data_IF_465184819234
#
_entry.id   IF_465184819234
#
_cell.length_a   1.000
_cell.length_b   1.000
_cell.length_c   1.000
_cell.angle_alpha   90.00
_cell.angle_beta   90.00
_cell.angle_gamma   90.00
#
_symmetry.space_group_name_H-M   'P 1'
#
loop_
_entity.id
_entity.type
_entity.pdbx_description
1 polymer ?
#
# COMPACT_ATOMS: atom_id res chain seq x y z
N UNK A 1 -10.73 -22.43 11.51
CA UNK A 1 -9.86 -22.54 11.95
C UNK A 1 -9.71 -21.56 13.47
N UNK A 2 -9.87 -21.95 14.41
CA UNK A 2 -9.29 -21.25 15.19
C UNK A 2 -8.06 -20.55 15.23
N UNK A 3 -7.72 -19.16 15.55
CA UNK A 3 -6.17 -18.67 15.58
C UNK A 3 -5.50 -18.96 16.77
N UNK A 4 -4.87 -19.82 16.81
CA UNK A 4 -3.35 -20.04 17.73
C UNK A 4 -2.50 -18.54 18.55
N UNK A 5 -3.35 -17.79 18.78
CA UNK A 5 -2.28 -16.63 19.97
C UNK A 5 -0.85 -17.08 19.87
N UNK A 6 -0.67 -18.45 20.77
CA UNK A 6 0.44 -18.79 21.63
C UNK A 6 1.30 -18.78 20.24
N UNK A 7 1.12 -19.76 19.07
CA UNK A 7 2.12 -20.15 18.27
C UNK A 7 2.42 -18.69 17.48
N UNK A 8 1.59 -17.72 17.03
CA UNK A 8 2.04 -16.52 16.60
C UNK A 8 2.45 -15.69 17.11
N UNK A 9 2.94 -15.65 18.63
CA UNK A 9 2.83 -14.64 19.16
C UNK A 9 4.60 -15.16 19.61
N UNK A 10 5.31 -16.43 19.23
CA UNK A 10 6.39 -17.06 19.15
C UNK A 10 7.27 -16.52 17.90
N UNK A 11 6.20 -16.09 17.30
CA UNK A 11 6.88 -15.99 15.69
C UNK A 11 7.39 -14.29 16.00
N UNK A 12 7.38 -13.57 16.95
CA UNK A 12 8.04 -12.32 17.11
C UNK A 12 8.83 -12.26 18.64
N UNK A 13 10.34 -11.24 18.62
CA UNK A 13 11.13 -12.20 19.74
C UNK A 13 10.71 -10.76 20.90
N UNK A 14 9.58 -9.60 20.25
CA UNK A 14 9.73 -8.89 21.54
C UNK A 14 8.49 -9.33 21.98
N UNK A 15 7.85 -10.09 21.38
CA UNK A 15 6.95 -10.15 22.54
C UNK A 15 6.48 -11.79 23.15
N UNK A 16 7.80 -12.25 22.82
CA UNK A 16 8.40 -13.72 23.95
C UNK A 16 8.58 -13.24 24.89
N UNK A 17 8.94 -11.95 25.45
CA UNK A 17 9.51 -11.61 26.67
C UNK A 17 8.26 -11.09 27.39
N UNK A 18 7.11 -11.43 27.12
CA UNK A 18 6.04 -11.38 28.10
C UNK A 18 4.80 -9.82 27.61
N UNK A 19 5.38 -8.90 27.01
CA UNK A 19 5.61 -7.57 26.66
C UNK A 19 3.82 -7.55 25.78
N UNK A 20 2.76 -6.90 26.41
CA UNK A 20 1.79 -6.60 25.81
C UNK A 20 2.08 -5.34 24.76
N UNK A 21 2.32 -5.41 23.65
CA UNK A 21 2.30 -4.35 22.23
C UNK A 21 1.24 -3.73 22.01
N UNK A 22 0.45 -2.54 21.94
CA UNK A 22 -0.83 -1.92 22.09
C UNK A 22 -0.48 -0.76 20.58
N UNK A 23 0.33 -0.75 20.35
CA UNK A 23 0.39 0.14 18.88
C UNK A 23 1.36 -0.57 17.63
N UNK A 24 0.37 -1.53 17.30
CA UNK A 24 0.51 -2.74 16.35
C UNK A 24 0.28 -1.60 14.85
N UNK A 25 -1.36 -0.60 15.55
CA UNK A 25 -1.45 -0.08 14.09
C UNK A 25 -0.51 0.86 14.02
N UNK A 26 -0.05 1.66 14.38
CA UNK A 26 0.82 2.73 13.91
C UNK A 26 2.63 2.16 13.72
N UNK A 27 2.68 1.31 14.32
CA UNK A 27 4.20 0.50 14.35
C UNK A 27 3.68 -1.22 14.34
N UNK A 28 3.54 -2.07 13.61
CA UNK A 28 3.82 -3.26 13.36
C UNK A 28 4.73 -3.95 13.78
N UNK A 29 4.77 -4.86 14.84
CA UNK A 29 5.96 -5.70 14.88
C UNK A 29 6.32 -6.53 13.78
N UNK A 30 7.98 -7.08 13.57
CA UNK A 30 8.15 -7.67 12.46
C UNK A 30 8.88 -8.72 12.97
N UNK A 31 8.03 -10.07 12.17
CA UNK A 31 8.02 -11.48 12.45
C UNK A 31 9.53 -11.84 12.25
N UNK A 32 9.93 -12.37 13.01
CA UNK A 32 11.77 -13.14 12.93
C UNK A 32 11.76 -13.41 11.04
N UNK A 33 11.47 -14.37 11.06
CA UNK A 33 11.56 -14.75 9.73
C UNK A 33 11.31 -13.85 8.41
N UNK A 34 11.07 -12.62 8.44
CA UNK A 34 10.40 -11.55 7.94
C UNK A 34 11.45 -10.70 8.04
N UNK A 35 12.10 -10.35 9.44
CA UNK A 35 13.12 -9.20 9.24
C UNK A 35 14.78 -10.13 8.95
N UNK A 36 15.13 -11.84 8.67
CA UNK A 36 16.21 -11.97 8.16
C UNK A 36 15.68 -12.00 6.42
N UNK A 37 14.40 -12.50 6.06
CA UNK A 37 14.37 -12.22 4.74
C UNK A 37 14.71 -10.90 3.81
N UNK A 38 14.55 -9.69 4.63
CA UNK A 38 14.55 -8.30 4.10
C UNK A 38 16.32 -8.14 4.38
N UNK A 39 17.06 -9.10 5.52
CA UNK A 39 18.21 -8.75 5.44
C UNK A 39 19.25 -9.35 4.06
N UNK A 40 18.45 -10.73 3.88
CA UNK A 40 18.96 -11.32 2.79
C UNK A 40 18.39 -10.34 1.38
N UNK A 41 17.63 -10.42 1.32
CA UNK A 41 16.86 -9.13 -0.28
C UNK A 41 18.09 -8.18 -0.04
N UNK A 42 18.75 -7.24 0.83
CA UNK A 42 19.21 -6.42 0.69
C UNK A 42 20.86 -6.74 0.37
N UNK A 43 21.66 -7.92 1.35
CA UNK A 43 22.73 -8.18 0.85
C UNK A 43 22.66 -8.75 -0.47
N UNK A 44 21.86 -9.46 -1.51
CA UNK A 44 22.04 -10.34 -2.37
C UNK A 44 20.83 -8.94 -3.80
N UNK A 45 20.41 -8.08 -3.26
CA UNK A 45 20.19 -7.48 -4.45
C UNK A 45 20.22 -6.93 -5.46
N UNK A 46 21.73 -6.47 -5.90
CA UNK A 46 22.37 -6.48 -6.36
C UNK A 46 23.60 -7.52 -7.21
N UNK A 47 23.16 -9.15 -6.54
CA UNK A 47 23.26 -10.00 -7.74
C UNK A 47 22.72 -10.36 -9.02
N UNK A 48 23.24 -10.68 -9.56
CA UNK A 48 22.58 -11.45 -10.68
C UNK A 48 22.25 -12.79 -10.86
N UNK A 49 20.77 -13.42 -10.89
CA UNK A 49 20.27 -14.28 -10.81
C UNK A 49 20.52 -14.70 -12.22
N UNK A 50 21.23 -16.02 -12.13
CA UNK A 50 21.52 -17.27 -13.21
C UNK A 50 19.98 -17.99 -13.44
N UNK A 51 19.07 -17.98 -14.21
CA UNK A 51 18.42 -19.27 -14.01
C UNK A 51 18.87 -20.09 -14.23
N UNK A 52 18.09 -21.32 -13.77
CA UNK A 52 18.66 -22.45 -13.94
C UNK A 52 19.35 -22.72 -15.02
N UNK A 53 20.54 -23.08 -15.62
CA UNK A 53 21.74 -23.08 -16.51
C UNK A 53 21.14 -24.48 -17.28
N UNK A 54 19.82 -24.97 -17.89
CA UNK A 54 20.16 -26.04 -18.86
C UNK A 54 21.79 -26.01 -19.65
N UNK A 55 22.02 -27.25 -19.59
CA UNK A 55 23.66 -27.52 -20.08
C UNK A 55 23.52 -27.20 -21.61
N UNK A 56 22.60 -26.96 -22.59
CA UNK A 56 22.93 -27.17 -23.79
C UNK A 56 21.78 -25.77 -24.80
N UNK A 57 21.77 -24.45 -23.88
CA UNK A 57 21.12 -23.63 -25.13
C UNK A 57 21.79 -22.01 -24.30
N UNK A 58 23.24 -22.19 -25.25
CA UNK A 58 23.94 -21.06 -25.23
C UNK A 58 23.05 -19.77 -25.64
N UNK A 59 21.95 -19.05 -25.07
CA UNK A 59 21.56 -17.99 -25.56
C UNK A 59 21.51 -17.64 -23.64
N UNK A 60 22.69 -16.52 -23.61
CA UNK A 60 23.28 -15.98 -22.40
C UNK A 60 21.75 -14.88 -22.58
N UNK A 61 20.91 -15.57 -22.11
CA UNK A 61 19.54 -14.22 -21.41
C UNK A 61 20.46 -13.27 -20.29
N UNK A 62 20.34 -12.09 -20.46
CA UNK A 62 21.20 -11.40 -19.84
C UNK A 62 20.30 -11.33 -18.32
N UNK A 63 20.92 -11.79 -17.43
CA UNK A 63 20.95 -12.11 -16.06
C UNK A 63 20.03 -11.07 -15.53
N UNK A 64 18.80 -11.41 -14.64
CA UNK A 64 17.95 -10.34 -13.65
C UNK A 64 18.75 -10.19 -12.73
N UNK A 65 18.62 -8.85 -11.85
CA UNK A 65 19.25 -8.75 -10.84
C UNK A 65 18.06 -9.53 -9.84
N UNK A 66 18.88 -9.90 -8.31
CA UNK A 66 17.92 -10.31 -7.44
C UNK A 66 16.77 -9.31 -7.19
N UNK A 67 17.19 -8.53 -7.05
CA UNK A 67 16.39 -7.09 -6.10
C UNK A 67 15.17 -7.31 -7.57
N UNK A 68 14.83 -7.08 -8.51
CA UNK A 68 14.12 -7.55 -9.34
C UNK A 68 12.71 -8.96 -9.41
N UNK A 69 13.62 -10.05 -9.20
CA UNK A 69 13.30 -10.81 -8.52
C UNK A 69 12.45 -10.92 -6.96
N UNK A 70 12.91 -10.30 -6.54
CA UNK A 70 12.00 -9.82 -4.62
C UNK A 70 11.00 -8.80 -4.86
N UNK A 71 11.11 -7.82 -6.11
CA UNK A 71 9.66 -6.79 -6.38
C UNK A 71 8.90 -7.25 -6.70
N UNK A 72 8.93 -8.56 -7.74
CA UNK A 72 8.38 -9.27 -8.49
C UNK A 72 7.12 -10.27 -7.62
N UNK A 73 8.46 -10.91 -6.54
CA UNK A 73 7.62 -12.05 -5.73
C UNK A 73 6.90 -11.57 -4.79
N UNK A 74 7.15 -10.28 -4.45
CA UNK A 74 6.28 -8.99 -3.08
C UNK A 74 4.94 -8.64 -4.24
N UNK A 75 4.87 -8.25 -5.31
CA UNK A 75 3.90 -7.80 -5.76
C UNK A 75 3.32 -8.88 -5.69
N UNK A 76 3.57 -10.39 -6.72
CA UNK A 76 2.85 -11.05 -6.20
C UNK A 76 2.14 -11.81 -5.31
N UNK A 77 2.72 -11.90 -4.21
CA UNK A 77 2.34 -12.08 -2.79
C UNK A 77 1.32 -11.28 -2.36
N UNK A 78 1.06 -10.18 -2.58
CA UNK A 78 -0.16 -8.91 -2.51
C UNK A 78 -1.23 -9.03 -3.16
N UNK A 79 -0.83 -9.80 -4.57
CA UNK A 79 -1.61 -10.14 -5.91
C UNK A 79 -2.70 -11.21 -4.73
N UNK A 80 -2.12 -11.96 -4.69
CA UNK A 80 -2.49 -13.43 -4.39
C UNK A 80 -3.45 -13.23 -3.01
N UNK A 81 -3.25 -12.46 -2.31
CA UNK A 81 -3.56 -12.03 -0.83
C UNK A 81 -4.77 -11.22 -1.10
N UNK A 82 -4.78 -10.25 -1.81
CA UNK A 82 -5.95 -9.63 -2.11
C UNK A 82 -6.76 -9.97 -3.58
N UNK A 83 -6.50 -11.31 -3.99
CA UNK A 83 -6.76 -11.90 -5.16
C UNK A 83 -7.18 -11.03 -6.05
N UNK A 84 -6.10 -10.65 -6.57
CA UNK A 84 -6.19 -9.06 -7.76
C UNK A 84 -5.16 -9.70 -8.74
N UNK A 85 -4.95 -9.22 -9.91
CA UNK A 85 -3.71 -9.29 -10.85
C UNK A 85 -2.75 -8.74 -10.56
N UNK A 86 -1.19 -9.37 -10.38
CA UNK A 86 0.13 -8.84 -9.89
C UNK A 86 0.14 -7.39 -10.99
N UNK A 87 0.00 -6.89 -12.20
CA UNK A 87 -0.59 -6.13 -12.56
C UNK A 87 -1.11 -4.82 -12.29
N UNK A 88 -2.14 -5.47 -11.43
CA UNK A 88 -2.90 -4.14 -10.57
C UNK A 88 -2.01 -3.48 -9.38
N UNK A 89 -1.23 -4.57 -8.55
CA UNK A 89 -0.60 -3.67 -7.54
C UNK A 89 0.69 -3.16 -7.79
N UNK A 90 0.91 -2.13 -7.04
CA UNK A 90 1.90 -0.84 -7.02
C UNK A 90 2.26 -1.08 -5.99
N UNK A 91 3.53 -1.20 -5.60
CA UNK A 91 4.52 -0.95 -4.68
C UNK A 91 5.19 0.57 -4.13
N UNK A 92 5.67 0.71 -3.28
CA UNK A 92 6.09 1.68 -3.24
C UNK A 92 6.90 1.98 -1.41
N UNK A 93 7.76 2.67 -1.42
CA UNK A 93 8.58 3.32 -0.38
C UNK A 93 8.17 3.87 1.01
N UNK A 94 6.66 4.60 0.47
CA UNK A 94 5.68 4.75 2.00
C UNK A 94 4.26 4.84 0.86
N UNK A 95 3.51 5.11 1.81
CA UNK A 95 1.82 5.66 1.79
C UNK A 95 1.74 6.97 1.27
N UNK A 96 2.52 7.65 1.73
CA UNK A 96 2.32 9.09 0.79
C UNK A 96 3.12 9.00 -0.53
N UNK A 97 4.17 8.40 -0.43
CA UNK A 97 4.33 8.61 -2.12
C UNK A 97 3.26 7.79 -2.80
N UNK A 98 3.20 6.82 -2.71
CA UNK A 98 2.04 6.09 -3.40
C UNK A 98 0.96 7.00 -4.11
N UNK A 99 0.27 7.83 -2.86
CA UNK A 99 -1.02 8.75 -2.93
C UNK A 99 -0.44 9.76 -4.16
N UNK A 100 0.67 10.57 -3.67
CA UNK A 100 1.35 11.29 -4.48
C UNK A 100 1.26 10.79 -6.04
N UNK A 101 2.49 9.64 -6.37
CA UNK A 101 2.28 9.03 -7.97
C UNK A 101 0.99 8.71 -7.75
N UNK A 102 -0.43 8.22 -7.58
CA UNK A 102 -1.83 8.63 -7.75
C UNK A 102 -2.28 9.63 -8.20
N UNK A 103 -2.10 10.74 -7.42
CA UNK A 103 -2.37 11.75 -8.02
C UNK A 103 -1.93 12.39 -8.76
N UNK A 104 -0.79 12.07 -9.27
CA UNK A 104 0.24 12.79 -10.43
C UNK A 104 -0.76 11.99 -12.24
N UNK A 105 -0.81 10.35 -11.74
CA UNK A 105 -1.21 9.55 -12.63
C UNK A 105 -2.74 9.74 -13.33
N UNK A 106 -3.16 10.90 -12.18
CA UNK A 106 -4.95 10.78 -12.10
C UNK A 106 -4.85 12.49 -12.44
N UNK A 107 -3.84 13.31 -12.36
CA UNK A 107 -3.84 14.76 -12.67
C UNK A 107 -4.66 14.62 -14.38
N UNK A 108 -4.22 14.26 -15.83
CA UNK A 108 -4.81 14.55 -16.76
C UNK A 108 -6.53 13.96 -16.64
N UNK A 109 -7.16 13.88 -15.60
CA UNK A 109 -8.42 13.60 -15.77
C UNK A 109 -8.54 14.99 -14.92
N UNK A 110 -8.04 14.94 -13.31
CA UNK A 110 -8.27 16.09 -12.75
C UNK A 110 -8.39 17.08 -12.65
N UNK A 111 -7.36 17.82 -13.29
CA UNK A 111 -6.88 19.46 -13.97
C UNK A 111 -7.89 19.65 -14.75
N UNK A 112 -9.23 18.99 -15.17
CA UNK A 112 -10.07 19.56 -15.95
C UNK A 112 -10.71 20.63 -15.45
N UNK A 113 -10.68 21.45 -15.75
CA UNK A 113 -11.78 22.67 -15.86
C UNK A 113 -13.30 22.26 -15.21
N UNK A 114 -13.02 22.63 -13.63
CA UNK A 114 -14.94 22.47 -12.97
C UNK A 114 -14.87 20.73 -12.69
N UNK A 115 -13.96 20.27 -12.38
CA UNK A 115 -13.95 19.49 -11.55
C UNK A 115 -14.03 19.13 -10.44
N UNK A 116 -14.31 17.92 -9.32
CA UNK A 116 -14.33 18.19 -8.09
C UNK A 116 -14.11 16.61 -7.48
N UNK A 117 -13.62 16.86 -6.26
CA UNK A 117 -13.09 15.32 -5.46
C UNK A 117 -13.36 15.86 -4.03
N UNK A 118 -14.36 14.41 -3.81
CA UNK A 118 -14.72 14.34 -2.22
C UNK A 118 -13.25 13.30 -1.58
N UNK A 119 -13.14 14.35 -0.26
CA UNK A 119 -12.15 14.00 0.25
C UNK A 119 -12.17 13.32 2.00
N UNK A 120 -12.14 12.88 2.88
CA UNK A 120 -12.48 12.41 4.14
C UNK A 120 -11.62 13.07 4.83
N UNK A 121 -12.24 13.97 5.86
CA UNK A 121 -11.86 14.71 6.90
C UNK A 121 -11.22 13.38 8.48
N UNK A 122 -11.23 12.36 8.21
CA UNK A 122 -10.57 11.41 8.96
C UNK A 122 -9.08 10.70 8.13
N UNK A 123 -8.82 11.15 6.97
CA UNK A 123 -7.51 10.82 6.47
C UNK A 123 -6.36 11.89 6.71
N UNK A 124 -5.34 11.57 7.26
CA UNK A 124 -4.03 11.98 7.00
C UNK A 124 -3.78 13.10 6.12
N UNK A 125 -3.50 14.29 6.19
CA UNK A 125 -3.00 15.61 5.34
C UNK A 125 -2.51 14.81 3.82
N UNK A 126 -1.01 13.82 4.11
CA UNK A 126 -0.65 13.00 3.39
C UNK A 126 -0.90 11.98 2.30
N UNK A 127 -2.43 11.71 2.46
CA UNK A 127 -2.96 11.16 1.72
C UNK A 127 -3.84 12.53 1.08
N UNK A 128 -4.60 12.98 1.64
CA UNK A 128 -5.74 13.79 0.80
C UNK A 128 -5.02 14.97 0.18
N UNK A 129 -4.29 15.93 0.90
CA UNK A 129 -2.95 17.09 -0.03
C UNK A 129 -2.91 16.36 -1.32
N UNK A 130 -2.53 15.35 -1.80
CA UNK A 130 -1.71 15.66 -3.50
C UNK A 130 -3.69 15.64 -3.98
N UNK A 131 -4.33 15.25 -3.84
CA UNK A 131 -5.67 15.39 -4.76
C UNK A 131 -6.10 16.87 -4.55
N UNK A 132 -6.20 17.71 -3.20
CA UNK A 132 -6.96 18.64 -3.20
C UNK A 132 -5.97 19.03 -3.85
N UNK A 133 -4.98 19.36 -4.24
CA UNK A 133 -3.98 20.25 -5.17
C UNK A 133 -3.91 20.29 -6.10
N UNK A 134 -4.97 19.56 -6.88
CA UNK A 134 -4.89 19.13 -8.29
C UNK A 134 -6.41 19.64 -8.97
N UNK A 135 -7.26 20.43 -7.89
CA UNK A 135 -8.25 20.59 -8.44
C UNK A 135 -8.71 21.92 -7.62
N UNK A 136 -9.76 22.74 -8.33
CA UNK A 136 -10.00 24.37 -7.77
C UNK A 136 -10.96 23.15 -6.51
N UNK A 137 -12.25 22.56 -7.12
CA UNK A 137 -13.09 22.07 -5.76
C UNK A 137 -13.44 20.79 -5.24
N UNK A 138 -12.66 21.35 -3.73
CA UNK A 138 -12.44 19.88 -3.41
C UNK A 138 -13.68 20.21 -2.11
N UNK A 139 -14.59 18.76 -1.82
CA UNK A 139 -14.98 18.51 -0.56
C UNK A 139 -14.92 17.68 0.29
N UNK A 140 -14.76 18.14 1.36
CA UNK A 140 -14.84 17.64 2.50
C UNK A 140 -16.22 16.74 3.07
N UNK A 141 -16.19 15.39 3.17
CA UNK A 141 -16.48 14.23 4.11
C UNK A 141 -16.55 14.52 5.16
N UNK A 142 -16.94 15.12 6.10
CA UNK A 142 -16.50 15.28 8.06
C UNK A 142 -17.24 14.70 9.06
N UNK A 143 -16.23 13.89 9.88
CA UNK A 143 -17.12 13.19 10.78
C UNK A 143 -17.81 13.64 11.62
N UNK A 144 -18.99 12.96 12.05
CA UNK A 144 -19.41 13.51 13.12
C UNK A 144 -19.12 13.53 14.35
N UNK A 145 -19.08 15.23 15.36
CA UNK A 145 -17.93 15.51 16.32
C UNK A 145 -18.54 14.81 18.01
N UNK A 146 -19.93 14.38 17.69
CA UNK A 146 -20.38 13.56 18.76
C UNK A 146 -19.87 12.19 18.69
N UNK A 147 -20.05 11.38 17.58
CA UNK A 147 -19.49 10.09 17.41
C UNK A 147 -18.07 9.67 16.92
N UNK A 148 -18.00 10.50 16.85
CA UNK A 148 -16.47 10.45 16.08
C UNK A 148 -16.36 9.63 14.04
N UNK A 149 -17.82 9.09 13.90
CA UNK A 149 -18.08 8.27 12.66
C UNK A 149 -18.03 8.99 11.45
N UNK A 150 -18.20 8.85 10.53
CA UNK A 150 -17.89 9.20 8.99
C UNK A 150 -18.99 8.84 8.41
N UNK A 151 -20.94 9.92 8.42
CA UNK A 151 -21.69 9.23 7.96
C UNK A 151 -21.80 8.52 6.29
N UNK A 152 -22.30 7.77 5.80
CA UNK A 152 -22.66 7.26 4.39
C UNK A 152 -23.19 8.31 3.65
N UNK A 153 -23.75 9.10 4.37
CA UNK A 153 -24.74 9.99 3.37
C UNK A 153 -24.13 11.35 3.11
N UNK A 154 -23.03 11.81 4.06
CA UNK A 154 -22.40 13.02 3.66
C UNK A 154 -21.65 12.56 1.90
N UNK A 155 -21.70 11.42 1.96
CA UNK A 155 -20.89 11.32 0.05
C UNK A 155 -21.86 11.21 -0.49
N UNK A 156 -23.06 11.13 -0.30
CA UNK A 156 -24.26 11.11 -1.22
C UNK A 156 -25.01 12.30 -1.77
N UNK A 157 -24.14 13.33 -0.69
CA UNK A 157 -24.78 14.70 -0.53
C UNK A 157 -23.54 15.49 -1.50
N UNK A 158 -22.37 14.92 -0.98
CA UNK A 158 -20.97 15.59 -2.35
C UNK A 158 -20.50 15.35 -3.10
N UNK A 159 -21.08 13.88 -3.87
CA UNK A 159 -20.97 13.20 -5.09
C UNK A 159 -21.96 14.31 -6.07
N UNK A 160 -21.77 14.89 -6.93
CA UNK A 160 -22.29 15.00 -8.39
C UNK A 160 -21.53 15.29 -9.66
N UNK A 161 -22.08 15.02 -10.46
CA UNK A 161 -21.25 14.99 -12.21
C UNK A 161 -20.30 15.42 -12.49
N UNK A 162 -19.87 16.37 -11.70
CA UNK A 162 -18.10 16.98 -11.75
C UNK A 162 -17.12 16.25 -11.09
N UNK A 163 -17.33 15.20 -9.98
CA UNK A 163 -17.07 14.43 -9.31
C UNK A 163 -16.34 13.40 -10.20
N UNK A 164 -14.93 13.23 -9.65
CA UNK A 164 -13.62 12.11 -10.75
C UNK A 164 -13.09 11.60 -9.84
N UNK A 165 -13.16 11.72 -8.36
CA UNK A 165 -12.45 11.08 -7.48
C UNK A 165 -12.86 10.88 -5.97
N UNK A 166 -13.11 10.06 -5.03
CA UNK A 166 -13.59 9.98 -3.80
C UNK A 166 -13.31 9.05 -3.34
N UNK A 167 -12.49 9.72 -2.01
CA UNK A 167 -11.82 8.88 -0.87
C UNK A 167 -12.47 8.81 0.04
N UNK A 168 -12.79 7.39 0.43
CA UNK A 168 -13.24 6.95 1.46
C UNK A 168 -12.57 6.52 2.87
N UNK A 169 -12.84 6.87 3.78
CA UNK A 169 -12.08 6.43 5.04
C UNK A 169 -12.67 4.79 5.40
N UNK A 170 -12.26 3.89 6.16
CA UNK A 170 -12.88 2.74 6.54
C UNK A 170 -12.47 2.47 8.39
#
# INVERSE_FOLDING_TARGET
>A
MAYDVYSVRGLYTTLSEGWTYLNAHATPQVPERVAVGVARAFRNATSVSTGPTGSHSQRQHAGRLEGDVYIENARGAVADLLGVRADRVVLGSSLPVLYQSLARAMEPMLARRGTSVVLSGLDAPEVSAPFSGLVDDTRWALPDLATGELPAFQYKDLVDGHTRFVALSA
#
